data_IF_539370595149
#
_entry.id   IF_539370595149
#
_cell.length_a   1.000
_cell.length_b   1.000
_cell.length_c   1.000
_cell.angle_alpha   90.00
_cell.angle_beta   90.00
_cell.angle_gamma   90.00
#
_symmetry.space_group_name_H-M   'P 1'
#
loop_
_entity.id
_entity.type
_entity.pdbx_description
1 polymer ?
#
# COMPACT_ATOMS: atom_id res chain seq x y z
N UNK A 1 55.32 -17.17 1.25
CA UNK A 1 54.37 -16.63 0.48
C UNK A 1 53.17 -17.37 0.13
N UNK A 2 52.29 -17.12 0.34
CA UNK A 2 50.18 -17.68 0.04
C UNK A 2 50.46 -17.72 -1.80
N UNK A 3 49.39 -18.57 -1.99
CA UNK A 3 48.02 -18.31 -2.04
C UNK A 3 47.42 -19.46 -1.52
N UNK A 4 46.45 -19.04 -1.08
CA UNK A 4 45.03 -19.89 -0.34
C UNK A 4 43.82 -19.47 -1.85
N UNK A 5 43.75 -19.99 -2.63
CA UNK A 5 42.81 -19.30 -3.84
C UNK A 5 41.79 -20.85 -4.09
N UNK A 6 41.01 -21.49 -3.28
CA UNK A 6 40.34 -22.33 -3.35
C UNK A 6 39.35 -22.40 -2.58
N UNK A 7 37.84 -21.68 -2.79
CA UNK A 7 37.15 -21.79 -1.71
C UNK A 7 36.04 -20.15 -2.17
N UNK A 8 35.61 -19.55 -3.86
CA UNK A 8 34.95 -18.63 -3.91
C UNK A 8 33.72 -19.09 -5.24
N UNK A 9 34.37 -20.22 -6.16
CA UNK A 9 33.47 -20.70 -6.59
C UNK A 9 32.27 -21.52 -6.30
N UNK A 10 32.26 -22.13 -4.96
CA UNK A 10 31.33 -22.86 -4.38
C UNK A 10 29.73 -22.08 -4.51
N UNK A 11 30.47 -20.87 -3.84
CA UNK A 11 29.37 -20.22 -2.99
C UNK A 11 28.52 -19.25 -4.42
N UNK A 12 28.78 -19.09 -5.45
CA UNK A 12 28.27 -18.26 -6.66
C UNK A 12 27.21 -19.49 -7.10
N UNK A 13 27.86 -20.80 -7.27
CA UNK A 13 26.90 -22.14 -7.99
C UNK A 13 25.35 -22.33 -6.44
N UNK A 14 25.63 -22.02 -5.50
CA UNK A 14 24.35 -22.09 -4.92
C UNK A 14 23.72 -21.79 -5.04
N UNK A 15 23.74 -19.65 -4.91
CA UNK A 15 23.09 -18.67 -5.37
C UNK A 15 22.12 -19.08 -6.62
N UNK A 16 22.39 -19.45 -7.50
CA UNK A 16 21.78 -19.80 -8.86
C UNK A 16 21.29 -21.46 -9.20
N UNK A 17 21.67 -22.11 -7.98
CA UNK A 17 20.71 -22.94 -7.82
C UNK A 17 19.70 -23.03 -7.13
N UNK A 18 19.76 -22.49 -6.13
CA UNK A 18 18.27 -22.09 -5.25
C UNK A 18 17.87 -20.74 -5.24
N UNK A 19 17.75 -19.33 -6.49
CA UNK A 19 17.90 -18.53 -6.79
C UNK A 19 16.15 -18.94 -7.43
N UNK A 20 15.43 -19.76 -7.28
CA UNK A 20 14.51 -20.34 -7.82
C UNK A 20 13.54 -19.58 -7.57
N UNK A 21 13.13 -18.89 -9.19
CA UNK A 21 12.00 -17.71 -9.69
C UNK A 21 11.16 -17.80 -8.37
N UNK A 22 11.12 -16.74 -7.69
CA UNK A 22 9.81 -16.04 -6.78
C UNK A 22 8.84 -15.78 -7.84
N UNK A 23 8.37 -17.08 -8.38
CA UNK A 23 7.16 -16.64 -8.87
C UNK A 23 6.26 -15.90 -8.29
N UNK A 24 5.56 -14.70 -8.33
CA UNK A 24 4.66 -14.08 -8.41
C UNK A 24 3.53 -15.04 -8.06
N UNK A 25 2.82 -15.28 -7.19
CA UNK A 25 1.88 -16.55 -7.06
C UNK A 25 1.02 -15.63 -7.42
N UNK A 26 0.19 -15.80 -8.47
CA UNK A 26 -1.19 -15.28 -9.01
C UNK A 26 -1.81 -16.02 -7.74
N UNK A 27 -2.22 -15.00 -7.16
CA UNK A 27 -3.34 -14.84 -6.41
C UNK A 27 -5.00 -15.30 -7.16
N UNK A 28 -5.45 -16.33 -7.22
CA UNK A 28 -6.88 -16.37 -7.67
C UNK A 28 -7.86 -15.78 -8.19
N UNK A 29 -8.04 -14.97 -9.03
CA UNK A 29 -8.78 -13.77 -9.14
C UNK A 29 -10.03 -14.11 -7.70
N UNK A 30 -9.94 -12.86 -6.65
CA UNK A 30 -10.90 -12.94 -5.85
C UNK A 30 -12.56 -12.17 -6.12
N UNK A 31 -13.22 -12.78 -6.36
CA UNK A 31 -14.80 -12.11 -7.18
C UNK A 31 -14.98 -11.01 -6.29
N UNK A 32 -14.62 -10.70 -5.05
CA UNK A 32 -14.66 -9.73 -4.23
C UNK A 32 -13.64 -8.72 -4.74
N UNK A 33 -12.63 -8.78 -4.77
CA UNK A 33 -11.84 -7.83 -5.03
C UNK A 33 -12.10 -6.41 -5.68
N UNK A 34 -13.23 -6.52 -7.29
CA UNK A 34 -13.67 -5.80 -7.83
C UNK A 34 -14.70 -4.81 -7.42
N UNK A 35 -15.51 -5.76 -6.35
CA UNK A 35 -16.32 -5.10 -5.62
C UNK A 35 -15.90 -4.17 -4.22
N UNK A 36 -14.81 -4.55 -4.00
CA UNK A 36 -14.10 -3.48 -2.90
C UNK A 36 -13.89 -2.43 -3.37
N UNK A 37 -12.89 -2.21 -4.60
CA UNK A 37 -12.88 -1.22 -5.36
C UNK A 37 -13.83 -0.27 -5.59
N UNK A 38 -14.41 -0.86 -6.24
CA UNK A 38 -16.00 0.17 -6.52
C UNK A 38 -16.84 0.72 -4.85
N UNK A 39 -16.00 -0.10 -3.77
CA UNK A 39 -16.89 0.28 -2.46
C UNK A 39 -15.98 1.67 -1.74
N UNK A 40 -15.01 1.48 -2.15
CA UNK A 40 -13.83 2.19 -1.60
C UNK A 40 -13.69 3.17 -1.93
N UNK A 41 -14.18 3.40 -4.00
CA UNK A 41 -14.26 4.59 -4.54
C UNK A 41 -15.89 5.03 -4.37
N UNK A 42 -16.21 4.79 -3.58
CA UNK A 42 -17.73 5.43 -3.31
C UNK A 42 -17.75 5.91 -2.27
N UNK A 43 -16.80 5.67 -1.26
CA UNK A 43 -16.65 6.19 0.26
C UNK A 43 -15.97 7.24 -0.08
N UNK A 44 -14.36 7.12 -0.74
CA UNK A 44 -14.07 8.31 -1.24
C UNK A 44 -14.68 9.24 -1.60
N UNK A 45 -15.79 8.95 -3.05
CA UNK A 45 -16.31 10.32 -3.60
C UNK A 45 -17.18 10.98 -2.48
N UNK A 46 -17.91 10.25 -1.87
CA UNK A 46 -18.69 10.92 -0.40
C UNK A 46 -17.70 11.74 0.76
N UNK A 47 -16.84 11.03 1.35
CA UNK A 47 -15.75 11.84 1.84
C UNK A 47 -15.05 13.43 1.65
N UNK A 48 -14.79 12.87 0.19
CA UNK A 48 -14.94 14.33 -0.35
C UNK A 48 -15.63 15.32 -0.97
N UNK A 49 -16.97 15.01 -1.44
CA UNK A 49 -18.17 15.63 -1.35
C UNK A 49 -19.06 16.36 -0.38
N UNK A 50 -19.13 15.31 0.43
CA UNK A 50 -19.83 15.17 1.53
C UNK A 50 -19.45 16.18 3.15
N UNK A 51 -19.11 17.30 3.49
CA UNK A 51 -18.68 18.04 5.00
C UNK A 51 -19.34 17.53 5.98
N UNK A 52 -20.58 17.51 5.61
CA UNK A 52 -20.87 16.84 7.00
C UNK A 52 -20.91 15.36 7.41
N UNK A 53 -20.64 14.16 6.02
CA UNK A 53 -20.09 13.14 6.33
C UNK A 53 -18.94 12.81 6.67
N UNK A 54 -17.87 14.01 6.12
CA UNK A 54 -16.57 14.16 6.19
C UNK A 54 -16.26 14.64 7.79
N UNK A 55 -16.66 15.61 8.78
CA UNK A 55 -16.68 15.89 9.99
C UNK A 55 -17.11 14.86 10.90
N UNK A 56 -18.35 14.10 10.48
CA UNK A 56 -18.89 12.97 11.27
C UNK A 56 -17.68 12.05 11.46
N UNK A 57 -16.58 11.49 10.43
CA UNK A 57 -15.98 10.80 10.50
C UNK A 57 -14.36 11.11 10.87
N UNK A 58 -13.83 12.43 10.97
CA UNK A 58 -13.10 13.27 11.67
C UNK A 58 -13.20 13.29 13.02
N UNK A 59 -14.50 13.17 13.61
CA UNK A 59 -14.71 13.03 15.17
C UNK A 59 -14.70 11.78 15.63
N UNK A 60 -15.65 10.37 14.73
CA UNK A 60 -15.25 9.16 14.86
C UNK A 60 -13.81 8.88 15.30
N UNK A 61 -12.88 9.12 14.11
CA UNK A 61 -11.46 8.34 14.17
C UNK A 61 -10.49 9.29 14.53
N UNK A 62 -10.70 10.59 14.76
CA UNK A 62 -9.70 11.39 15.23
C UNK A 62 -10.15 11.75 16.74
N UNK A 63 -11.91 12.08 17.43
CA UNK A 63 -11.98 12.45 18.79
C UNK A 63 -11.27 11.93 19.86
N UNK A 64 -11.01 10.78 19.93
CA UNK A 64 -10.59 9.97 20.84
C UNK A 64 -8.82 10.49 21.41
N UNK A 65 -8.16 11.39 19.97
CA UNK A 65 -6.98 11.23 20.16
C UNK A 65 -6.76 12.44 20.49
N UNK A 66 -5.85 12.42 22.27
CA UNK A 66 -6.02 13.44 22.89
C UNK A 66 -4.76 14.15 22.57
N UNK A 67 -3.70 14.18 22.00
CA UNK A 67 -2.62 14.22 21.73
C UNK A 67 -2.66 15.54 20.25
N UNK A 68 -2.20 16.67 20.52
CA UNK A 68 -2.51 17.65 19.78
C UNK A 68 -2.03 17.55 18.36
N UNK A 69 -0.84 17.18 18.37
CA UNK A 69 -0.02 17.14 17.06
C UNK A 69 -0.76 15.89 16.29
N UNK A 70 -0.75 14.49 16.98
CA UNK A 70 -1.48 13.44 16.28
C UNK A 70 -2.74 13.57 15.83
N UNK A 71 -3.76 14.54 16.72
CA UNK A 71 -5.10 14.94 16.78
C UNK A 71 -4.93 15.78 15.12
N UNK A 72 -4.32 16.85 15.16
CA UNK A 72 -3.69 17.38 13.63
C UNK A 72 -3.25 16.55 13.05
N UNK A 73 -2.37 15.33 12.60
CA UNK A 73 -2.06 14.85 11.83
C UNK A 73 -3.31 13.73 10.87
N UNK A 74 -3.75 13.36 12.30
CA UNK A 74 -5.42 12.44 12.06
C UNK A 74 -6.33 13.33 10.96
N UNK A 75 -6.79 14.67 11.90
CA UNK A 75 -7.97 15.61 10.86
C UNK A 75 -6.62 15.60 9.52
N UNK A 76 -5.73 15.84 9.28
CA UNK A 76 -5.27 16.47 7.94
C UNK A 76 -5.88 15.05 7.04
N UNK A 77 -5.13 13.64 7.45
CA UNK A 77 -5.49 13.07 6.11
C UNK A 77 -6.79 12.86 5.68
N UNK A 78 -7.83 13.29 6.15
CA UNK A 78 -9.32 13.70 5.57
C UNK A 78 -9.19 14.74 4.80
N UNK A 79 -8.02 15.45 4.35
CA UNK A 79 -8.00 16.95 3.31
C UNK A 79 -7.27 16.13 1.75
N UNK A 80 -8.46 16.48 0.83
CA UNK A 80 -7.72 15.76 -0.40
C UNK A 80 -6.63 16.83 -1.04
N UNK A 81 -5.78 17.67 -0.69
CA UNK A 81 -4.92 18.01 -1.17
C UNK A 81 -3.56 16.93 -1.90
N UNK A 82 -4.14 15.74 -1.18
CA UNK A 82 -3.39 14.36 -2.23
C UNK A 82 -4.08 13.86 -2.84
N UNK A 83 -4.08 14.74 -3.98
CA UNK A 83 -5.14 14.10 -4.84
C UNK A 83 -4.35 12.67 -5.39
N UNK A 84 -4.95 11.25 -5.55
CA UNK A 84 -4.44 10.15 -6.23
C UNK A 84 -3.27 9.96 -6.85
N UNK A 85 -2.56 9.51 -7.17
CA UNK A 85 -1.90 9.79 -8.47
C UNK A 85 -2.59 9.24 -9.64
N UNK A 86 -2.28 9.50 -11.45
CA UNK A 86 -3.50 9.44 -11.95
C UNK A 86 -2.98 7.49 -12.22
N UNK A 87 -4.05 6.95 -12.15
CA UNK A 87 -4.19 5.45 -12.46
C UNK A 87 -3.21 5.44 -13.62
N UNK A 88 -2.50 4.64 -13.61
CA UNK A 88 -1.98 4.34 -15.45
C UNK A 88 -2.81 3.52 -15.76
N UNK A 89 -3.67 4.20 -16.94
CA UNK A 89 -4.00 2.82 -17.62
C UNK A 89 -3.23 1.32 -17.68
N UNK A 90 -3.97 0.47 -17.42
CA UNK A 90 -3.56 -0.44 -17.74
C UNK A 90 -3.33 -1.05 -19.32
N UNK A 91 -2.29 -0.54 -19.85
CA UNK A 91 -2.01 -0.88 -21.27
C UNK A 91 -2.11 -2.15 -21.81
N UNK A 92 -3.26 -2.55 -22.45
CA UNK A 92 -3.47 -3.69 -23.26
C UNK A 92 -2.70 -4.31 -24.42
#
# INVERSE_FOLDING_TARGET
MMPRQVSWTLAAALVLAFGGRVSAQQTPPDPGAAANVKQSQTYEQVLQSNSSFRAKRMQQECGPITDAELHASCVASFGGDTAPPPRKSRQH
#
